data_IF_557834383227
#
_entry.id   IF_557834383227
#
_cell.length_a   1.000
_cell.length_b   1.000
_cell.length_c   1.000
_cell.angle_alpha   90.00
_cell.angle_beta   90.00
_cell.angle_gamma   90.00
#
_symmetry.space_group_name_H-M   'P 1'
#
loop_
_entity.id
_entity.type
_entity.pdbx_description
1 polymer ?
#
# COMPACT_ATOMS: atom_id res chain seq x y z
N UNK A 1 -3.33 -7.96 -6.31
CA UNK A 1 -4.78 -7.88 -5.46
C UNK A 1 -4.35 -9.34 -4.71
N UNK A 2 -3.26 -9.37 -3.34
CA UNK A 2 -3.16 -10.03 -2.36
C UNK A 2 -3.93 -9.81 -1.30
N UNK A 3 -4.59 -11.12 -0.29
CA UNK A 3 -5.46 -10.28 0.35
C UNK A 3 -5.29 -11.20 1.38
N UNK A 4 -5.47 -10.49 2.94
CA UNK A 4 -5.70 -11.38 4.24
C UNK A 4 -6.70 -11.44 4.72
N UNK A 5 -7.10 -12.45 5.17
CA UNK A 5 -8.32 -12.72 5.51
C UNK A 5 -8.24 -13.14 7.07
N UNK A 6 -8.85 -12.22 7.98
CA UNK A 6 -9.04 -11.95 9.33
C UNK A 6 -10.68 -11.45 10.14
N UNK A 7 -11.06 -12.92 10.65
CA UNK A 7 -12.37 -12.66 10.80
C UNK A 7 -12.79 -13.44 12.72
N UNK A 8 -13.45 -12.84 13.01
CA UNK A 8 -14.12 -13.30 14.50
C UNK A 8 -15.22 -14.26 14.46
N UNK A 9 -15.71 -14.42 13.36
CA UNK A 9 -16.39 -15.75 12.93
C UNK A 9 -15.29 -16.29 11.57
N UNK A 10 -15.17 -17.71 12.88
CA UNK A 10 -14.24 -18.67 12.09
C UNK A 10 -14.73 -19.81 10.61
N UNK A 11 -16.62 -19.33 10.84
CA UNK A 11 -17.61 -19.91 9.64
C UNK A 11 -17.09 -18.91 8.78
N UNK A 12 -17.04 -17.83 8.97
CA UNK A 12 -17.05 -16.70 7.37
C UNK A 12 -15.68 -16.57 7.43
N UNK A 13 -14.21 -16.93 8.06
CA UNK A 13 -13.43 -16.97 7.79
C UNK A 13 -12.42 -17.83 7.31
N UNK A 14 -13.00 -19.26 7.11
CA UNK A 14 -12.74 -20.54 6.24
C UNK A 14 -13.68 -20.16 4.69
N UNK A 15 -15.04 -19.97 4.90
CA UNK A 15 -15.66 -19.61 3.37
C UNK A 15 -14.77 -18.54 2.71
N UNK A 16 -14.51 -17.60 3.40
CA UNK A 16 -13.81 -16.53 2.47
C UNK A 16 -12.23 -17.02 2.21
N UNK A 17 -11.91 -17.54 2.92
CA UNK A 17 -10.40 -18.59 2.26
C UNK A 17 -10.43 -19.48 1.40
N UNK A 18 -11.69 -20.22 1.23
CA UNK A 18 -11.83 -21.03 0.01
C UNK A 18 -12.48 -20.23 -1.10
N UNK A 19 -13.56 -19.22 -0.98
CA UNK A 19 -13.64 -18.14 -1.81
C UNK A 19 -12.27 -17.84 -2.73
N UNK A 20 -11.73 -17.33 -1.86
CA UNK A 20 -10.11 -16.20 -2.09
C UNK A 20 -8.95 -17.29 -2.05
N UNK A 21 -8.91 -18.60 -2.35
CA UNK A 21 -7.71 -19.31 -1.98
C UNK A 21 -6.30 -18.73 -2.97
N UNK A 22 -6.67 -18.49 -4.49
CA UNK A 22 -5.68 -17.85 -4.89
C UNK A 22 -5.05 -16.45 -4.86
N UNK A 23 -6.03 -15.70 -3.91
CA UNK A 23 -5.61 -14.29 -3.51
C UNK A 23 -5.00 -14.32 -2.14
N UNK A 24 -4.68 -15.30 -1.44
CA UNK A 24 -4.77 -15.06 0.05
C UNK A 24 -3.24 -14.84 0.07
N UNK A 25 -2.65 -14.06 1.12
CA UNK A 25 -1.46 -14.02 1.16
C UNK A 25 -1.48 -13.43 2.73
N UNK A 26 0.05 -13.48 3.60
CA UNK A 26 0.48 -13.32 4.64
C UNK A 26 -0.02 -11.64 4.86
N UNK A 27 -0.64 -11.13 6.24
CA UNK A 27 -0.38 -10.04 6.75
C UNK A 27 0.55 -9.25 6.31
N UNK A 28 1.89 -9.75 6.04
CA UNK A 28 2.94 -8.57 6.04
C UNK A 28 2.80 -8.35 4.34
N UNK A 29 2.40 -9.26 3.27
CA UNK A 29 2.62 -9.27 2.22
C UNK A 29 1.17 -8.57 1.39
N UNK A 30 0.02 -8.32 2.26
CA UNK A 30 -1.25 -8.41 1.53
C UNK A 30 -1.13 -6.82 1.00
N UNK A 31 -2.07 -6.59 0.30
CA UNK A 31 -2.47 -5.12 -0.40
C UNK A 31 -3.74 -4.34 0.98
N UNK A 32 -4.70 -5.18 1.50
CA UNK A 32 -5.65 -5.04 2.50
C UNK A 32 -5.61 -6.24 2.81
N UNK A 33 -6.46 -5.78 4.36
CA UNK A 33 -7.34 -6.77 5.39
C UNK A 33 -8.78 -7.36 5.21
N UNK A 34 -9.17 -8.77 4.85
CA UNK A 34 -10.82 -8.61 4.58
C UNK A 34 -11.27 -9.44 6.05
N UNK A 35 -12.14 -8.49 6.38
CA UNK A 35 -12.67 -8.73 8.25
C UNK A 35 -13.94 -8.34 8.45
N UNK A 36 -14.95 -9.00 9.36
CA UNK A 36 -15.85 -8.81 9.60
C UNK A 36 -16.04 -7.74 11.09
N UNK A 37 -14.76 -7.28 10.98
CA UNK A 37 -14.57 -6.27 12.21
C UNK A 37 -13.02 -5.31 11.97
N UNK A 38 -12.84 -4.32 12.47
CA UNK A 38 -11.74 -3.73 12.42
C UNK A 38 -10.62 -4.22 13.14
N UNK A 39 -9.81 -5.47 12.00
CA UNK A 39 -8.71 -5.84 12.49
C UNK A 39 -7.61 -5.44 12.38
N UNK A 40 -6.98 -4.29 11.89
CA UNK A 40 -6.20 -3.61 11.73
C UNK A 40 -5.74 -2.03 11.43
N UNK A 41 -5.36 -1.27 12.15
CA UNK A 41 -5.05 0.16 11.86
C UNK A 41 -4.17 0.59 10.36
N UNK A 42 -2.85 -0.45 10.35
CA UNK A 42 -1.48 -0.36 9.65
C UNK A 42 -2.09 -0.49 8.17
N UNK A 43 -3.29 -1.53 7.64
CA UNK A 43 -3.50 -1.60 6.33
C UNK A 43 -4.85 -1.69 6.22
N UNK A 44 -5.55 -0.78 4.94
CA UNK A 44 -6.86 -0.52 4.57
C UNK A 44 -7.71 -1.78 5.18
N UNK A 45 -8.91 -2.01 5.82
CA UNK A 45 -9.79 -3.21 6.40
C UNK A 45 -10.72 -3.41 5.27
N UNK A 46 -10.92 -4.31 4.69
CA UNK A 46 -12.62 -4.28 3.87
C UNK A 46 -13.36 -4.97 4.73
N UNK A 47 -14.45 -4.47 5.32
CA UNK A 47 -15.16 -4.87 6.34
C UNK A 47 -16.28 -5.92 5.90
N UNK A 48 -16.55 -6.86 6.04
CA UNK A 48 -17.50 -7.79 5.59
C UNK A 48 -19.04 -8.21 6.22
N UNK A 49 -19.92 -7.86 6.15
CA UNK A 49 -21.15 -7.93 7.14
C UNK A 49 -21.94 -7.17 6.79
N UNK A 50 -23.19 -6.76 7.68
CA UNK A 50 -24.47 -6.55 7.87
C UNK A 50 -24.43 -4.49 8.25
N UNK A 51 -23.15 -4.15 8.77
CA UNK A 51 -22.76 -2.73 8.91
C UNK A 51 -23.21 -1.86 7.79
N UNK A 52 -23.85 -0.62 8.54
CA UNK A 52 -23.78 0.47 7.00
C UNK A 52 -22.14 0.48 6.58
N UNK A 53 -21.57 0.58 7.68
CA UNK A 53 -19.56 0.91 7.25
C UNK A 53 -19.27 -0.69 6.67
N UNK A 54 -19.82 -1.63 5.92
CA UNK A 54 -19.45 -2.80 5.60
C UNK A 54 -19.22 -2.79 3.94
N UNK A 55 -17.79 -2.65 3.70
CA UNK A 55 -17.82 -2.50 1.81
C UNK A 55 -18.46 -3.72 1.34
N UNK A 56 -18.54 -5.16 1.90
CA UNK A 56 -19.09 -6.10 1.18
C UNK A 56 -20.42 -6.56 2.41
N UNK A 57 -21.39 -6.39 1.34
CA UNK A 57 -22.73 -6.83 2.18
C UNK A 57 -23.04 -8.21 2.35
N UNK A 58 -23.60 -9.12 3.37
CA UNK A 58 -24.38 -9.74 3.46
C UNK A 58 -26.32 -9.48 2.75
N UNK A 59 -26.47 -10.81 1.83
CA UNK A 59 -25.65 -12.11 1.33
C UNK A 59 -24.75 -11.61 0.46
N UNK A 60 -23.53 -12.70 -0.16
CA UNK A 60 -22.86 -11.69 -1.47
C UNK A 60 -22.63 -13.76 -2.37
N UNK A 61 -22.74 -13.81 -3.39
CA UNK A 61 -22.11 -14.35 -3.92
C UNK A 61 -20.22 -14.84 -4.40
N UNK A 62 -20.06 -15.61 -4.53
CA UNK A 62 -18.64 -15.38 -4.84
C UNK A 62 -18.07 -14.15 -6.10
N UNK A 63 -19.18 -14.15 -6.69
CA UNK A 63 -18.38 -13.15 -8.02
C UNK A 63 -18.99 -11.76 -7.38
N UNK A 64 -20.02 -11.61 -6.94
CA UNK A 64 -19.69 -10.40 -5.93
C UNK A 64 -19.11 -9.96 -5.12
N UNK A 65 -18.44 -11.07 -4.08
CA UNK A 65 -16.88 -10.78 -3.60
C UNK A 65 -15.42 -10.62 -3.96
N UNK A 66 -15.54 -11.09 -4.87
CA UNK A 66 -14.23 -10.68 -5.71
C UNK A 66 -14.66 -9.51 -6.51
N UNK A 67 -15.79 -9.05 -7.33
CA UNK A 67 -16.01 -7.70 -7.86
C UNK A 67 -15.53 -6.44 -6.51
N UNK A 68 -16.50 -7.08 -5.74
CA UNK A 68 -16.05 -5.88 -4.20
C UNK A 68 -15.03 -5.75 -3.86
N UNK A 69 -14.01 -6.97 -3.74
CA UNK A 69 -12.67 -6.74 -3.59
C UNK A 69 -12.20 -5.99 -4.37
N UNK A 70 -11.99 -5.91 -5.89
CA UNK A 70 -11.44 -5.02 -6.56
C UNK A 70 -11.76 -4.05 -6.66
N UNK A 71 -12.62 -3.70 -6.23
CA UNK A 71 -13.61 -2.35 -6.26
C UNK A 71 -12.53 -1.81 -4.88
N UNK A 72 -12.23 -2.43 -4.24
CA UNK A 72 -12.11 -1.91 -2.65
C UNK A 72 -10.82 -2.02 -3.13
N UNK A 73 -9.50 -2.55 -3.80
CA UNK A 73 -8.57 -2.44 -3.77
C UNK A 73 -8.20 -1.01 -4.63
N UNK A 74 -8.93 -1.11 -6.06
CA UNK A 74 -8.83 0.17 -6.45
C UNK A 74 -9.07 1.21 -5.93
N UNK A 75 -9.98 1.47 -5.31
CA UNK A 75 -10.11 2.61 -4.34
C UNK A 75 -9.41 3.39 -2.97
N UNK A 76 -8.79 1.75 -2.36
CA UNK A 76 -7.82 2.38 -1.27
C UNK A 76 -6.78 1.77 -1.18
N UNK A 77 -6.12 1.07 -2.28
CA UNK A 77 -4.63 0.58 -2.17
C UNK A 77 -4.31 1.30 -3.47
N UNK A 78 -5.05 1.65 -4.62
CA UNK A 78 -3.83 2.29 -5.54
C UNK A 78 -3.59 3.88 -5.30
N UNK A 79 -4.15 4.70 -4.42
CA UNK A 79 -4.56 5.59 -4.10
C UNK A 79 -3.00 6.04 -3.01
N UNK A 80 -2.40 4.41 -2.31
CA UNK A 80 -1.22 4.73 -1.57
C UNK A 80 0.09 4.02 -2.83
N UNK A 81 -0.30 3.44 -3.83
CA UNK A 81 0.94 3.23 -4.80
C UNK A 81 1.19 4.60 -5.14
N UNK A 82 0.43 5.72 -6.03
CA UNK A 82 0.22 6.49 -6.39
C UNK A 82 1.12 7.68 -5.06
N UNK A 83 0.73 7.67 -4.10
CA UNK A 83 1.18 8.44 -3.53
C UNK A 83 2.54 7.84 -3.08
N UNK A 84 2.86 6.92 -2.94
CA UNK A 84 4.50 5.95 -2.64
C UNK A 84 5.15 6.55 -3.84
N UNK A 85 4.84 6.63 -5.29
CA UNK A 85 5.61 6.66 -6.21
C UNK A 85 6.17 8.32 -6.39
N UNK A 86 5.07 8.79 -6.14
CA UNK A 86 4.97 10.70 -5.87
C UNK A 86 6.28 10.82 -5.07
N UNK A 87 6.09 10.02 -3.77
CA UNK A 87 7.02 10.57 -2.75
C UNK A 87 8.56 10.19 -3.04
N UNK A 88 8.55 8.79 -3.75
CA UNK A 88 10.00 8.27 -4.39
C UNK A 88 10.27 8.83 -5.22
N UNK A 89 9.87 9.65 -6.21
CA UNK A 89 10.09 10.28 -7.37
C UNK A 89 10.62 11.70 -6.50
N UNK A 90 9.98 12.28 -5.83
CA UNK A 90 10.15 13.96 -4.90
C UNK A 90 11.95 13.29 -4.24
N UNK A 91 12.02 12.12 -3.15
CA UNK A 91 13.06 11.96 -2.67
C UNK A 91 14.36 12.04 -3.45
N UNK A 92 13.73 10.98 -4.56
CA UNK A 92 14.77 10.76 -5.83
C UNK A 92 15.65 12.10 -6.73
N UNK A 93 14.51 12.83 -6.73
CA UNK A 93 14.69 14.68 -7.16
C UNK A 93 15.47 15.23 -5.95
N UNK A 94 15.60 14.89 -4.87
CA UNK A 94 15.72 16.07 -3.83
C UNK A 94 17.65 15.53 -3.74
N UNK A 95 17.64 13.89 -3.69
CA UNK A 95 19.12 13.25 -3.61
C UNK A 95 19.91 13.33 -4.95
N UNK A 96 19.81 13.96 -5.64
CA UNK A 96 20.20 14.18 -7.21
C UNK A 96 20.73 15.58 -6.95
N UNK A 97 19.68 16.87 -6.61
CA UNK A 97 20.08 17.88 -6.35
C UNK A 97 21.39 17.87 -5.21
N UNK A 98 21.21 17.11 -4.45
CA UNK A 98 22.13 17.32 -3.40
C UNK A 98 23.19 16.69 -3.70
N UNK A 99 23.40 16.03 -4.38
CA UNK A 99 24.95 15.51 -4.87
C UNK A 99 25.30 16.63 -5.97
N UNK A 100 24.75 17.28 -6.89
CA UNK A 100 25.01 18.01 -7.94
C UNK A 100 25.49 19.10 -7.05
N UNK A 101 24.98 19.48 -5.71
CA UNK A 101 25.17 20.87 -4.98
C UNK A 101 26.31 20.59 -4.42
N UNK A 102 26.48 19.56 -3.69
CA UNK A 102 27.78 19.10 -3.16
C UNK A 102 29.06 19.10 -3.90
N UNK A 103 29.04 18.73 -5.52
CA UNK A 103 30.14 17.96 -6.41
C UNK A 103 30.22 20.30 -6.62
N UNK A 104 29.41 20.46 -6.94
CA UNK A 104 29.43 21.66 -7.67
C UNK A 104 30.27 22.88 -6.16
N UNK A 105 29.81 23.03 -4.98
CA UNK A 105 30.60 23.11 -3.74
C UNK A 105 31.84 22.65 -3.89
N UNK A 106 32.64 21.68 -3.58
CA UNK A 106 33.38 20.89 -4.00
C UNK A 106 34.77 21.17 -5.32
N UNK A 107 33.99 21.69 -6.12
CA UNK A 107 35.03 21.76 -7.42
C UNK A 107 35.14 23.54 -7.35
N UNK A 108 34.37 24.24 -6.84
CA UNK A 108 34.56 25.74 -6.51
C UNK A 108 35.66 25.38 -5.07
N UNK A 109 35.68 25.30 -4.34
CA UNK A 109 36.65 24.89 -3.03
C UNK A 109 38.17 24.39 -3.64
N UNK A 110 38.25 24.08 -4.87
CA UNK A 110 39.28 23.06 -5.40
C UNK A 110 40.15 23.98 -6.20
N UNK A 111 38.96 24.46 -7.19
CA UNK A 111 39.44 26.08 -7.88
C UNK A 111 39.84 26.84 -7.30
N UNK A 112 39.05 27.35 -5.92
CA UNK A 112 39.90 28.43 -5.36
C UNK A 112 41.29 28.17 -4.47
N UNK A 113 41.15 26.75 -3.83
CA UNK A 113 42.95 26.54 -3.55
C UNK A 113 44.32 26.43 -4.71
N UNK A 114 43.72 26.30 -6.09
CA UNK A 114 44.82 26.30 -7.44
C UNK A 114 44.53 27.36 -7.49
N UNK A 115 43.87 28.27 -7.55
CA UNK A 115 43.89 29.69 -7.57
C UNK A 115 45.36 30.23 -7.06
N UNK A 116 44.81 30.30 -5.27
CA UNK A 116 45.57 30.74 -4.55
C UNK A 116 47.07 30.16 -3.83
N UNK A 117 47.67 29.49 -5.08
CA UNK A 117 48.56 28.45 -5.22
C UNK A 117 49.84 29.08 -5.57
N UNK A 118 49.68 30.42 -6.47
CA UNK A 118 50.31 31.41 -7.21
C UNK A 118 51.54 32.46 -6.38
#
# INVERSE_FOLDING_TARGET
>A
MKIAVICESELLQKSLEVYLKDMLAPLEECDFVLSDYQACDLKPVCLVGNAQSAHIKNPFTKESLLANCKIFHATYCQEQLNALSARDSKLFIQIDALIEDTLAEFRHKLYELLSHGR
#
